data_IF_177107548343
#
_entry.id   IF_177107548343
#
_cell.length_a   1.000
_cell.length_b   1.000
_cell.length_c   1.000
_cell.angle_alpha   90.00
_cell.angle_beta   90.00
_cell.angle_gamma   90.00
#
_symmetry.space_group_name_H-M   'P 1'
#
loop_
_entity.id
_entity.type
_entity.pdbx_description
1 polymer ?
#
# COMPACT_ATOMS: atom_id res chain seq x y z
N UNK A 1 -3.19 -20.76 -7.78
CA UNK A 1 -2.32 -19.38 -7.57
C UNK A 1 -3.42 -19.04 -6.85
N UNK A 2 -3.76 -18.56 -5.46
CA UNK A 2 -4.47 -18.43 -4.73
C UNK A 2 -5.06 -16.98 -4.71
N UNK A 3 -5.81 -16.56 -5.11
CA UNK A 3 -6.51 -15.28 -5.39
C UNK A 3 -6.37 -14.51 -3.66
N UNK A 4 -5.82 -13.41 -3.09
CA UNK A 4 -6.34 -12.80 -1.85
C UNK A 4 -7.23 -12.58 -1.55
N UNK A 5 -8.23 -13.30 -0.42
CA UNK A 5 -9.17 -12.92 0.05
C UNK A 5 -9.45 -11.82 0.81
N UNK A 6 -9.49 -10.69 0.38
CA UNK A 6 -9.35 -9.36 1.10
C UNK A 6 -9.99 -9.87 2.73
N UNK A 7 -11.27 -10.42 2.52
CA UNK A 7 -12.43 -9.91 3.98
C UNK A 7 -11.94 -11.45 4.59
N UNK A 8 -11.37 -12.31 4.30
CA UNK A 8 -11.12 -13.15 5.45
C UNK A 8 -9.71 -12.84 5.54
N UNK A 9 -8.93 -12.04 4.84
CA UNK A 9 -7.46 -11.41 5.31
C UNK A 9 -7.74 -10.27 6.16
N UNK A 10 -8.66 -8.92 6.04
CA UNK A 10 -9.13 -8.24 7.04
C UNK A 10 -9.54 -8.79 8.35
N UNK A 11 -10.11 -10.16 8.20
CA UNK A 11 -10.60 -10.43 9.58
C UNK A 11 -9.64 -11.19 10.31
N UNK A 12 -9.01 -12.02 9.91
CA UNK A 12 -7.58 -12.32 10.52
C UNK A 12 -6.75 -11.03 11.25
N UNK A 13 -6.11 -10.17 10.11
CA UNK A 13 -5.57 -9.00 10.91
C UNK A 13 -6.41 -8.35 12.23
N UNK A 14 -7.77 -7.84 11.74
CA UNK A 14 -8.86 -7.68 12.74
C UNK A 14 -8.64 -8.48 14.47
N UNK A 15 -8.37 -9.97 13.98
CA UNK A 15 -8.32 -10.84 15.21
C UNK A 15 -6.73 -10.81 15.89
N UNK A 16 -5.83 -10.20 15.32
CA UNK A 16 -4.62 -10.67 15.88
C UNK A 16 -3.68 -8.91 16.10
N UNK A 17 -4.66 -8.31 15.53
CA UNK A 17 -4.10 -6.27 16.06
C UNK A 17 -4.44 -6.26 17.29
N UNK A 18 -3.62 -5.87 18.44
CA UNK A 18 -4.09 -5.07 19.69
C UNK A 18 -5.13 -4.11 19.54
N UNK A 19 -6.41 -4.33 20.23
CA UNK A 19 -7.68 -3.02 19.78
C UNK A 19 -7.15 -1.75 20.57
N UNK A 20 -5.97 -1.53 21.06
CA UNK A 20 -5.44 -0.66 21.53
C UNK A 20 -4.77 0.66 20.51
N UNK A 21 -3.93 0.00 19.39
CA UNK A 21 -3.22 0.21 18.46
C UNK A 21 -3.87 1.52 17.43
N UNK A 22 -5.55 1.02 17.50
CA UNK A 22 -5.73 2.20 16.48
C UNK A 22 -7.21 2.75 17.08
N UNK A 23 -7.67 3.80 16.09
CA UNK A 23 -9.02 3.59 16.94
C UNK A 23 -10.12 3.35 15.41
N UNK A 24 -9.67 2.79 15.58
CA UNK A 24 -11.04 2.14 14.41
C UNK A 24 -10.82 0.41 13.68
N UNK A 25 -11.40 0.05 12.74
CA UNK A 25 -10.86 -1.01 12.11
C UNK A 25 -9.87 -0.81 11.10
N UNK A 26 -8.72 -1.52 10.84
CA UNK A 26 -7.90 -1.53 10.07
C UNK A 26 -8.37 -1.60 7.97
N UNK A 27 -7.48 -1.21 7.29
CA UNK A 27 -7.41 -1.08 6.13
C UNK A 27 -6.27 -1.84 5.66
N UNK A 28 -7.54 -3.14 4.53
CA UNK A 28 -6.51 -4.11 4.23
C UNK A 28 -6.39 -4.13 2.84
N UNK A 29 -5.20 -4.04 1.95
CA UNK A 29 -4.85 -3.95 0.78
C UNK A 29 -4.26 -4.72 -0.02
N UNK A 30 -4.18 -5.68 -0.84
CA UNK A 30 -3.18 -6.29 -1.26
C UNK A 30 -3.03 -6.49 -2.61
N UNK A 31 -1.85 -7.04 -2.97
CA UNK A 31 -1.51 -7.47 -4.58
C UNK A 31 -1.05 -8.91 -4.91
N UNK A 32 -0.35 -9.83 -5.22
CA UNK A 32 0.50 -10.52 -5.72
C UNK A 32 1.74 -11.19 -4.59
N UNK A 33 2.07 -9.62 -4.45
CA UNK A 33 3.57 -9.89 -3.09
C UNK A 33 3.77 -9.41 -2.10
N UNK A 34 2.84 -8.12 -2.24
CA UNK A 34 2.40 -8.18 -0.54
C UNK A 34 0.77 -7.60 0.20
N UNK A 35 0.79 -7.60 1.19
CA UNK A 35 -0.58 -7.05 2.27
C UNK A 35 0.09 -5.54 2.75
N UNK A 36 -0.85 -4.94 2.34
CA UNK A 36 -0.59 -3.81 3.13
C UNK A 36 -1.50 -3.39 4.15
N UNK A 37 -1.36 -3.21 5.58
CA UNK A 37 -1.98 -2.65 6.55
C UNK A 37 -2.12 -1.91 7.26
N UNK A 38 -2.87 -0.63 7.27
CA UNK A 38 -3.13 0.37 7.60
C UNK A 38 -4.22 0.94 8.60
N UNK A 39 -3.99 1.12 9.81
CA UNK A 39 -4.49 1.70 10.07
C UNK A 39 -4.63 3.32 10.90
N UNK A 40 -6.08 3.65 11.49
CA UNK A 40 -5.65 5.16 11.99
C UNK A 40 -5.51 5.44 13.63
N UNK A 41 -4.22 6.13 13.60
CA UNK A 41 -4.04 6.73 14.85
C UNK A 41 -5.07 7.76 16.13
N UNK A 42 -5.35 7.76 16.71
CA UNK A 42 -5.79 9.20 17.43
C UNK A 42 -5.10 10.08 17.12
N UNK A 43 -5.65 11.11 16.57
CA UNK A 43 -5.24 12.30 16.63
C UNK A 43 -4.30 13.11 17.75
N UNK A 44 -3.09 13.94 17.82
CA UNK A 44 -2.42 14.70 19.07
C UNK A 44 -3.40 16.15 19.53
N UNK A 45 -3.99 15.90 21.08
CA UNK A 45 -3.98 16.90 21.03
C UNK A 45 -2.94 18.36 21.67
N UNK A 46 -3.09 19.07 20.43
CA UNK A 46 -2.02 21.06 20.90
C UNK A 46 -3.21 21.41 21.50
N UNK A 47 -2.01 22.23 21.81
CA UNK A 47 -2.89 23.51 23.16
C UNK A 47 -3.95 24.15 21.58
N UNK A 48 -4.51 25.08 22.87
CA UNK A 48 -5.10 26.23 21.72
C UNK A 48 -4.41 27.14 20.96
N UNK A 49 -4.79 27.33 19.83
CA UNK A 49 -3.59 28.32 18.88
C UNK A 49 -2.80 27.73 18.88
N UNK A 50 -2.29 26.26 19.12
CA UNK A 50 -1.02 25.69 17.99
C UNK A 50 -0.97 26.03 16.67
N UNK A 51 -0.11 26.45 16.02
CA UNK A 51 0.15 26.44 14.57
C UNK A 51 0.11 25.53 14.12
N UNK A 52 -0.05 25.54 12.97
CA UNK A 52 0.08 24.13 11.50
C UNK A 52 1.34 23.45 11.55
N UNK A 53 2.34 23.97 11.70
CA UNK A 53 3.30 23.30 11.93
C UNK A 53 4.17 22.90 13.46
N UNK A 54 3.50 22.98 14.58
CA UNK A 54 3.57 22.62 16.16
C UNK A 54 2.61 21.06 15.57
N UNK A 55 1.46 21.53 15.11
CA UNK A 55 0.38 20.19 14.67
C UNK A 55 0.99 18.72 14.10
N UNK A 56 2.18 19.29 12.55
CA UNK A 56 2.51 18.84 12.06
C UNK A 56 3.59 17.66 12.58
N UNK A 57 4.27 18.38 13.33
CA UNK A 57 5.15 18.00 14.12
C UNK A 57 4.60 16.94 15.47
N UNK A 58 4.38 17.63 16.09
CA UNK A 58 3.31 16.34 16.81
C UNK A 58 2.98 14.97 16.49
N UNK A 59 2.36 14.90 15.30
CA UNK A 59 1.77 14.21 14.55
C UNK A 59 2.82 12.96 14.13
N UNK A 60 4.03 13.97 13.54
CA UNK A 60 4.70 12.81 13.33
C UNK A 60 5.67 12.20 14.56
N UNK A 61 5.88 12.97 15.82
CA UNK A 61 6.22 12.19 16.22
C UNK A 61 5.42 10.82 17.24
N UNK A 62 4.43 11.33 17.08
CA UNK A 62 3.59 10.31 17.51
C UNK A 62 3.76 8.73 16.45
N UNK A 63 3.43 8.92 15.14
CA UNK A 63 4.02 8.13 14.42
C UNK A 63 5.23 7.06 14.72
N UNK A 64 6.16 8.06 15.05
CA UNK A 64 7.50 7.26 14.95
C UNK A 64 7.47 6.85 16.72
N UNK A 65 6.70 7.34 17.74
CA UNK A 65 6.65 6.57 18.92
C UNK A 65 5.77 5.63 18.74
N UNK A 66 4.78 5.19 17.72
CA UNK A 66 3.88 3.95 17.68
C UNK A 66 4.56 2.98 16.95
N UNK A 67 5.38 3.51 15.77
CA UNK A 67 6.56 2.65 14.87
C UNK A 67 7.25 2.18 15.83
N UNK A 68 8.04 2.96 16.95
CA UNK A 68 9.34 2.48 17.74
C UNK A 68 8.58 1.41 18.34
N UNK A 69 7.43 1.52 19.49
CA UNK A 69 6.75 0.94 20.07
C UNK A 69 6.08 -0.46 20.13
N UNK A 70 5.92 -0.65 18.84
CA UNK A 70 4.94 -1.98 18.14
C UNK A 70 5.72 -2.37 17.21
N UNK A 71 6.73 -2.29 17.32
CA UNK A 71 7.72 -2.55 16.37
C UNK A 71 7.69 -4.61 16.20
N UNK A 72 7.95 -4.95 17.22
CA UNK A 72 8.62 -6.25 17.48
C UNK A 72 7.33 -7.06 17.36
N UNK A 73 5.89 -6.84 18.02
CA UNK A 73 4.62 -7.04 17.93
C UNK A 73 3.79 -6.58 16.67
N UNK A 74 4.30 -5.55 15.43
CA UNK A 74 4.12 -6.03 14.20
C UNK A 74 4.66 -6.99 13.33
N UNK A 75 5.80 -7.06 13.69
CA UNK A 75 6.79 -7.91 13.21
C UNK A 75 6.29 -9.40 13.21
N UNK A 76 6.37 -9.90 14.46
CA UNK A 76 5.95 -11.35 15.04
C UNK A 76 4.23 -11.27 14.05
N UNK A 77 3.41 -10.24 14.17
CA UNK A 77 1.99 -10.48 13.43
C UNK A 77 2.92 -10.40 11.44
N UNK A 78 3.42 -9.76 11.54
CA UNK A 78 3.70 -10.21 9.78
C UNK A 78 4.25 -11.70 9.61
N UNK A 79 5.48 -11.82 10.86
CA UNK A 79 5.49 -13.28 10.51
C UNK A 79 4.88 -14.41 10.45
N UNK A 80 3.75 -14.46 11.08
CA UNK A 80 2.80 -15.32 11.22
C UNK A 80 1.26 -14.95 9.68
N UNK A 81 1.37 -13.27 9.30
CA UNK A 81 0.40 -13.48 8.35
C UNK A 81 1.24 -14.04 6.72
N UNK A 82 2.71 -13.71 6.56
CA UNK A 82 3.36 -14.58 5.64
C UNK A 82 3.41 -15.90 5.53
N UNK A 83 3.43 -16.20 6.60
CA UNK A 83 3.76 -17.83 6.60
C UNK A 83 2.19 -18.38 6.20
N UNK A 84 1.57 -17.44 6.64
CA UNK A 84 0.11 -18.52 6.09
C UNK A 84 -0.74 -17.96 4.78
N UNK A 85 -0.28 -16.37 4.73
CA UNK A 85 -1.04 -16.39 2.92
C UNK A 85 0.32 -16.03 2.24
N UNK A 86 1.03 -16.26 2.57
CA UNK A 86 2.66 -16.72 1.63
C UNK A 86 2.85 -14.91 0.73
N UNK A 87 2.93 -14.05 1.15
CA UNK A 87 2.90 -12.76 1.10
C UNK A 87 3.56 -12.01 1.96
N UNK A 88 4.64 -10.82 1.46
CA UNK A 88 4.74 -9.90 2.42
C UNK A 88 4.01 -8.78 3.00
N UNK A 89 4.15 -8.78 4.42
CA UNK A 89 3.34 -7.74 5.20
C UNK A 89 3.95 -6.24 4.83
N UNK A 90 3.15 -5.06 5.04
CA UNK A 90 3.39 -3.96 4.77
C UNK A 90 3.13 -3.39 6.22
N UNK A 91 3.52 -2.11 6.85
CA UNK A 91 2.43 -1.49 7.65
C UNK A 91 2.44 0.00 7.46
N UNK A 92 1.88 0.50 7.59
CA UNK A 92 1.21 1.57 7.58
C UNK A 92 0.24 2.53 9.15
N UNK A 93 -0.03 3.99 8.87
CA UNK A 93 -0.80 4.08 10.04
C UNK A 93 -1.45 6.27 9.19
N UNK A 94 -2.28 6.18 9.66
CA UNK A 94 -3.34 7.34 9.24
C UNK A 94 -3.38 8.29 10.41
N UNK A 95 -3.06 9.49 10.22
CA UNK A 95 -3.33 10.65 11.09
C UNK A 95 -3.62 12.04 11.27
N UNK A 96 -4.65 12.62 11.44
CA UNK A 96 -5.16 13.85 10.97
C UNK A 96 -5.32 13.43 9.35
N UNK A 97 -5.51 12.87 8.73
CA UNK A 97 -5.96 12.80 7.45
C UNK A 97 -4.48 12.65 6.43
N UNK A 98 -3.62 12.12 7.06
CA UNK A 98 -2.08 12.57 6.30
C UNK A 98 -1.61 10.85 6.44
N UNK A 99 -1.10 10.00 5.52
CA UNK A 99 -1.17 8.28 5.47
C UNK A 99 0.85 8.26 5.20
N UNK A 100 1.43 7.35 6.40
CA UNK A 100 2.73 7.36 6.73
C UNK A 100 3.24 5.79 6.50
N UNK A 101 3.40 5.07 5.82
CA UNK A 101 3.91 4.15 5.66
C UNK A 101 5.39 3.81 6.25
N UNK A 102 5.25 2.75 6.67
CA UNK A 102 6.68 2.20 7.67
C UNK A 102 7.67 1.56 6.23
N UNK A 103 7.40 0.70 5.39
CA UNK A 103 7.94 -0.37 4.96
C UNK A 103 6.79 -0.20 3.44
N UNK A 104 7.71 0.05 2.08
CA UNK A 104 7.63 -0.05 1.15
C UNK A 104 8.45 -1.14 0.25
N UNK A 105 7.40 -1.85 0.01
CA UNK A 105 8.06 -3.40 -1.09
C UNK A 105 8.54 -3.07 -2.28
N UNK A 106 9.61 -3.74 -2.96
CA UNK A 106 10.02 -3.05 -3.80
C UNK A 106 10.44 -4.07 -4.75
N UNK A 107 9.64 -4.69 -5.37
CA UNK A 107 9.71 -6.11 -6.63
C UNK A 107 10.26 -5.83 -8.04
N UNK A 108 11.33 -6.61 -8.75
CA UNK A 108 11.79 -6.27 -9.23
C UNK A 108 10.64 -6.75 -11.12
N UNK A 109 10.41 -5.83 -11.71
CA UNK A 109 9.94 -6.11 -12.80
C UNK A 109 10.34 -6.17 -13.98
N UNK A 110 10.62 -7.35 -14.94
CA UNK A 110 11.20 -7.18 -15.91
C UNK A 110 10.87 -7.27 -17.65
N UNK A 111 11.32 -6.17 -18.10
CA UNK A 111 10.50 -5.91 -19.76
C UNK A 111 11.87 -5.57 -20.59
N UNK A 112 11.15 -6.43 -22.09
CA UNK A 112 11.76 -5.72 -22.69
C UNK A 112 11.22 -4.68 -23.86
N UNK A 113 11.95 -3.19 -24.19
CA UNK A 113 11.55 -2.51 -24.72
C UNK A 113 12.32 -2.30 -25.77
N UNK A 114 11.72 -1.55 -26.97
CA UNK A 114 11.85 -1.63 -28.59
C UNK A 114 12.94 -0.21 -28.29
N UNK A 115 13.68 0.46 -29.22
CA UNK A 115 14.57 1.44 -29.17
C UNK A 115 13.55 3.11 -28.92
N UNK A 116 12.42 3.33 -29.31
CA UNK A 116 11.77 3.72 -29.34
C UNK A 116 11.56 4.37 -27.56
N UNK A 117 11.02 3.18 -26.88
CA UNK A 117 10.67 3.35 -25.64
C UNK A 117 12.06 3.86 -24.78
N UNK A 118 12.98 3.06 -25.04
CA UNK A 118 14.68 3.52 -24.59
C UNK A 118 14.88 4.49 -24.60
N UNK A 119 14.35 5.48 -26.01
CA UNK A 119 14.63 7.19 -26.20
C UNK A 119 14.28 7.55 -25.10
N UNK A 120 13.14 7.50 -24.99
CA UNK A 120 12.21 8.11 -23.44
C UNK A 120 12.76 8.06 -22.19
N UNK A 121 13.16 6.54 -22.06
CA UNK A 121 13.94 6.13 -20.90
C UNK A 121 15.04 6.55 -20.49
N UNK A 122 16.09 7.37 -22.22
CA UNK A 122 17.24 7.67 -21.90
C UNK A 122 17.03 9.64 -22.38
N UNK A 123 15.93 9.96 -22.26
CA UNK A 123 15.82 11.60 -22.08
C UNK A 123 15.19 11.81 -20.60
N UNK A 124 14.58 11.21 -20.01
CA UNK A 124 14.41 11.57 -18.92
C UNK A 124 15.63 10.87 -17.60
N UNK A 125 17.01 10.49 -18.52
CA UNK A 125 17.54 10.41 -17.46
C UNK A 125 18.68 11.17 -17.77
N UNK A 126 18.75 11.63 -19.04
CA UNK A 126 20.08 13.01 -19.39
C UNK A 126 19.18 14.07 -19.06
N UNK A 127 17.72 14.28 -19.14
CA UNK A 127 17.40 15.46 -18.20
C UNK A 127 17.05 15.71 -16.89
N UNK A 128 17.70 14.76 -15.96
CA UNK A 128 17.82 14.44 -14.45
C UNK A 128 16.49 14.30 -13.77
N UNK A 129 15.39 14.02 -14.68
CA UNK A 129 14.19 13.58 -13.74
C UNK A 129 14.33 12.24 -13.25
N UNK A 130 15.44 10.92 -13.92
CA UNK A 130 15.67 10.07 -12.88
C UNK A 130 16.85 9.54 -13.01
N UNK A 131 17.37 8.88 -11.80
CA UNK A 131 18.67 8.61 -11.92
C UNK A 131 19.30 7.59 -13.22
N UNK A 132 18.67 6.44 -13.40
CA UNK A 132 18.72 5.10 -14.42
C UNK A 132 17.32 5.15 -15.14
N UNK A 133 17.34 3.84 -15.89
CA UNK A 133 16.30 3.71 -16.96
C UNK A 133 15.51 2.84 -16.22
N UNK A 134 16.09 1.83 -14.96
CA UNK A 134 14.86 1.24 -14.02
C UNK A 134 13.81 2.51 -13.01
N UNK A 135 14.61 3.58 -12.94
CA UNK A 135 13.73 4.70 -12.02
C UNK A 135 13.29 5.79 -12.92
N UNK A 136 13.34 5.76 -14.32
CA UNK A 136 12.68 6.59 -15.22
C UNK A 136 11.62 5.51 -15.59
N UNK A 137 11.74 3.90 -15.62
CA UNK A 137 10.38 3.11 -16.34
C UNK A 137 9.30 3.55 -15.06
N UNK A 138 10.14 3.37 -13.92
CA UNK A 138 9.49 3.62 -12.14
C UNK A 138 8.47 5.20 -12.26
N UNK A 139 9.13 5.88 -12.67
CA UNK A 139 8.40 7.00 -12.82
C UNK A 139 7.11 7.44 -14.01
N UNK A 140 7.53 6.88 -15.25
CA UNK A 140 6.35 6.77 -16.29
C UNK A 140 4.95 5.61 -15.37
N UNK A 141 5.66 4.67 -14.93
CA UNK A 141 4.56 3.83 -14.31
C UNK A 141 3.74 5.01 -13.15
N UNK A 142 4.32 5.79 -12.22
CA UNK A 142 3.56 6.37 -11.80
C UNK A 142 2.75 7.36 -12.25
N UNK A 143 3.44 8.25 -13.15
CA UNK A 143 3.13 9.19 -14.37
C UNK A 143 1.74 8.68 -14.47
N UNK A 144 1.27 7.68 -15.11
CA UNK A 144 0.25 6.67 -15.81
C UNK A 144 -0.65 6.49 -14.47
N UNK A 145 -0.45 6.09 -13.99
CA UNK A 145 -1.28 6.01 -11.86
C UNK A 145 -1.78 7.12 -11.90
N UNK A 146 -1.00 8.38 -11.62
CA UNK A 146 -1.31 9.52 -11.74
C UNK A 146 -2.70 10.41 -12.14
N UNK A 147 -2.12 9.93 -13.69
CA UNK A 147 -2.85 10.76 -14.75
C UNK A 147 -4.12 10.16 -15.66
N UNK A 148 -4.03 8.41 -15.03
CA UNK A 148 -5.16 7.38 -15.99
C UNK A 148 -5.75 7.28 -14.45
N UNK A 149 -5.58 7.25 -13.57
CA UNK A 149 -6.34 6.76 -12.41
C UNK A 149 -7.55 6.46 -12.43
N UNK A 150 -8.57 7.10 -12.91
CA UNK A 150 -10.45 7.02 -13.37
C UNK A 150 -10.26 5.63 -13.97
N UNK A 151 -9.34 5.13 -15.24
CA UNK A 151 -9.27 4.62 -16.34
C UNK A 151 -8.90 3.24 -15.68
N UNK A 152 -7.86 2.82 -14.62
CA UNK A 152 -7.02 2.14 -14.34
C UNK A 152 -8.59 1.44 -12.99
N UNK A 153 -9.31 2.25 -12.43
CA UNK A 153 -10.40 1.64 -11.68
C UNK A 153 -11.15 1.41 -12.27
N UNK A 154 -11.89 2.44 -13.31
CA UNK A 154 -12.34 1.13 -13.95
C UNK A 154 -12.17 -0.12 -14.74
N UNK A 155 -11.05 0.03 -15.28
CA UNK A 155 -10.38 -1.28 -15.27
C UNK A 155 -10.69 -2.64 -13.90
N UNK A 156 -9.84 -2.34 -12.86
CA UNK A 156 -10.04 -3.00 -12.05
C UNK A 156 -11.69 -3.69 -11.59
N UNK A 157 -12.62 -2.53 -11.60
CA UNK A 157 -13.84 -2.86 -11.64
C UNK A 157 -14.37 -3.92 -12.83
N UNK A 158 -14.43 -3.80 -13.74
CA UNK A 158 -14.77 -4.62 -14.68
C UNK A 158 -13.69 -6.06 -14.69
N UNK A 159 -12.48 -6.18 -14.16
CA UNK A 159 -11.90 -7.51 -13.93
C UNK A 159 -12.62 -8.10 -12.73
N UNK A 160 -13.14 -7.29 -11.20
CA UNK A 160 -13.78 -8.02 -10.57
C UNK A 160 -15.05 -8.70 -11.14
N UNK A 161 -15.53 -7.87 -11.79
CA UNK A 161 -16.98 -8.54 -12.48
C UNK A 161 -17.10 -10.07 -13.33
N UNK A 162 -15.77 -10.14 -14.19
CA UNK A 162 -15.38 -11.26 -14.64
C UNK A 162 -14.82 -12.10 -13.74
N UNK A 163 -14.19 -11.99 -13.05
CA UNK A 163 -13.79 -13.09 -12.06
C UNK A 163 -15.14 -13.54 -11.02
N UNK A 164 -16.40 -12.40 -10.94
CA UNK A 164 -17.30 -13.14 -10.24
C UNK A 164 -18.47 -13.77 -11.11
N UNK A 165 -18.49 -13.59 -12.52
CA UNK A 165 -19.07 -14.84 -13.52
C UNK A 165 -18.37 -15.61 -13.44
N UNK A 166 -16.55 -15.88 -13.53
CA UNK A 166 -15.80 -17.51 -13.55
C UNK A 166 -16.51 -18.26 -11.91
N UNK A 167 -16.49 -17.48 -11.01
CA UNK A 167 -16.24 -18.52 -9.73
C UNK A 167 -18.04 -18.80 -9.99
N UNK A 168 -19.21 -18.33 -10.93
CA UNK A 168 -20.43 -18.67 -10.36
C UNK A 168 -20.63 -19.90 -11.64
N UNK A 169 -19.53 -19.89 -12.86
CA UNK A 169 -19.16 -21.21 -13.66
C UNK A 169 -20.41 -21.25 -14.26
N UNK A 170 -20.58 -22.20 -15.62
CA UNK A 170 -21.47 -22.61 -16.30
C UNK A 170 -23.04 -22.94 -15.43
N UNK A 171 -23.85 -22.48 -15.63
CA UNK A 171 -24.98 -22.72 -15.05
C UNK A 171 -25.66 -24.66 -15.01
N UNK A 172 -25.80 -24.97 -14.45
CA UNK A 172 -26.11 -26.93 -14.66
C UNK A 172 -27.48 -26.92 -15.62
N UNK A 173 -27.01 -27.59 -16.76
CA UNK A 173 -28.56 -27.52 -17.51
C UNK A 173 -29.81 -28.73 -16.86
#
# INVERSE_FOLDING_TARGET
MHDLDLEETRGWFTGRIPTDWFSGPVTVSGDREEILVVGDLPDVEVAKGASDAERVVARWSRVEAFRESTREARMAIARDAEHRLDRRVAWGVTIGGERTLFTTLSVPVMTRLRMRERAVLDTLVDAGVARSRSDALAWCVRLVGDHQGEWIDALRTALASVESVRAEGPSPS
#
